data_IF_245348531127
#
_entry.id   IF_245348531127
#
_cell.length_a   1.000
_cell.length_b   1.000
_cell.length_c   1.000
_cell.angle_alpha   90.00
_cell.angle_beta   90.00
_cell.angle_gamma   90.00
#
_symmetry.space_group_name_H-M   'P 1'
#
loop_
_entity.id
_entity.type
_entity.pdbx_description
1 polymer ?
#
# COMPACT_ATOMS: atom_id res chain seq x y z
N UNK A 1 -1.74 2.82 -37.79
CA UNK A 1 -1.79 3.26 -36.70
C UNK A 1 -0.16 2.64 -36.06
N UNK A 2 0.23 3.37 -35.34
CA UNK A 2 1.98 3.23 -35.12
C UNK A 2 2.30 3.20 -34.00
N UNK A 3 3.64 2.31 -34.39
CA UNK A 3 4.38 1.92 -33.07
C UNK A 3 4.88 3.00 -31.51
N UNK A 4 4.22 4.56 -32.39
CA UNK A 4 4.08 5.55 -31.56
C UNK A 4 3.00 5.49 -30.19
N UNK A 5 1.93 5.04 -30.56
CA UNK A 5 0.79 4.49 -30.02
C UNK A 5 1.46 3.66 -28.50
N UNK A 6 2.36 2.56 -28.63
CA UNK A 6 2.52 2.05 -27.89
C UNK A 6 3.47 2.64 -26.64
N UNK A 7 4.30 3.88 -26.80
CA UNK A 7 5.30 4.95 -26.95
C UNK A 7 4.49 5.77 -26.16
N UNK A 8 2.79 6.16 -25.97
CA UNK A 8 2.00 7.06 -24.99
C UNK A 8 1.87 5.96 -23.93
N UNK A 9 3.09 6.87 -22.96
CA UNK A 9 2.48 5.56 -21.24
C UNK A 9 1.24 6.42 -20.93
N UNK A 10 0.58 5.34 -20.45
CA UNK A 10 -0.54 5.96 -20.02
C UNK A 10 -0.45 6.94 -19.12
N UNK A 11 -1.40 8.07 -18.74
CA UNK A 11 -1.32 9.23 -18.04
C UNK A 11 -2.39 9.54 -17.50
N UNK A 12 -2.59 10.10 -16.09
CA UNK A 12 -3.42 11.14 -15.36
C UNK A 12 -2.74 12.01 -14.85
N UNK A 13 -3.64 13.09 -14.97
CA UNK A 13 -3.15 14.54 -14.51
C UNK A 13 -2.03 14.92 -15.42
N UNK A 14 -1.88 14.45 -16.92
CA UNK A 14 -0.70 14.67 -17.50
C UNK A 14 0.90 14.65 -17.26
N UNK A 15 0.31 13.36 -15.95
CA UNK A 15 1.69 12.52 -15.88
C UNK A 15 1.27 11.20 -15.88
N UNK A 16 2.80 10.31 -15.91
CA UNK A 16 3.19 8.89 -16.10
C UNK A 16 3.06 8.06 -14.86
N UNK A 17 3.84 6.84 -14.89
CA UNK A 17 3.61 5.87 -13.64
C UNK A 17 5.32 6.54 -12.80
N UNK A 18 6.33 6.69 -14.03
CA UNK A 18 7.25 7.12 -13.63
C UNK A 18 7.47 8.44 -12.57
N UNK A 19 6.81 9.40 -13.17
CA UNK A 19 6.96 10.81 -12.38
C UNK A 19 5.90 10.65 -11.28
N UNK A 20 4.44 9.62 -11.47
CA UNK A 20 3.84 9.41 -10.06
C UNK A 20 4.70 9.28 -9.27
N UNK A 21 5.61 8.15 -9.70
CA UNK A 21 6.17 7.02 -8.59
C UNK A 21 7.49 7.86 -7.92
N UNK A 22 7.95 8.90 -8.84
CA UNK A 22 9.15 10.08 -8.34
C UNK A 22 8.41 10.79 -7.32
N UNK A 23 7.57 11.46 -7.86
CA UNK A 23 6.71 12.09 -6.84
C UNK A 23 5.92 11.50 -5.23
N UNK A 24 6.22 10.27 -5.11
CA UNK A 24 5.70 9.88 -3.80
C UNK A 24 7.03 9.38 -3.42
N UNK A 25 7.65 9.38 -4.16
CA UNK A 25 8.89 8.84 -3.16
C UNK A 25 10.00 10.03 -2.45
N UNK A 26 9.55 11.69 -3.07
CA UNK A 26 9.88 12.52 -2.88
C UNK A 26 9.03 13.27 -1.96
N UNK A 27 7.71 13.11 -1.50
CA UNK A 27 6.62 13.31 -0.85
C UNK A 27 7.21 13.09 0.31
N UNK A 28 7.06 13.80 1.45
CA UNK A 28 7.03 13.36 2.87
C UNK A 28 5.81 13.33 3.80
N UNK A 29 5.30 14.04 3.31
CA UNK A 29 3.15 13.86 4.02
C UNK A 29 2.89 12.26 3.55
N UNK A 30 2.31 11.59 4.43
CA UNK A 30 2.05 10.20 3.97
C UNK A 30 0.80 10.12 3.23
N UNK A 31 0.06 11.11 3.26
CA UNK A 31 -1.56 11.13 3.03
C UNK A 31 -1.27 11.26 1.43
N UNK A 32 -0.31 12.42 0.93
CA UNK A 32 -0.29 12.73 -0.18
C UNK A 32 0.80 11.58 -0.99
N UNK A 33 2.02 10.87 -0.13
CA UNK A 33 2.49 10.05 -0.64
C UNK A 33 1.47 8.73 -1.17
N UNK A 34 0.48 8.35 -0.43
CA UNK A 34 -0.82 7.70 -0.73
C UNK A 34 -1.27 8.04 -1.94
N UNK A 35 -2.13 9.23 -1.98
CA UNK A 35 -2.68 9.91 -2.88
C UNK A 35 -2.05 9.71 -4.36
N UNK A 36 -0.23 9.53 -4.67
CA UNK A 36 0.71 9.68 -5.16
C UNK A 36 0.70 8.13 -5.87
N UNK A 37 0.87 6.85 -5.07
CA UNK A 37 0.26 6.05 -5.14
C UNK A 37 -0.40 5.44 -5.44
N UNK A 38 -1.52 5.76 -5.16
CA UNK A 38 -2.85 5.23 -5.93
C UNK A 38 -2.88 5.95 -7.69
N UNK A 39 -2.23 7.13 -7.63
CA UNK A 39 -1.79 7.29 -9.04
C UNK A 39 -1.33 6.62 -9.49
N UNK A 40 0.24 6.09 -9.43
CA UNK A 40 1.30 5.18 -10.01
C UNK A 40 -0.39 3.97 -10.34
N UNK A 41 -0.79 3.04 -8.95
CA UNK A 41 -1.64 1.44 -9.01
C UNK A 41 -2.73 2.03 -10.12
N UNK A 42 -3.41 3.11 -10.20
CA UNK A 42 -4.19 3.19 -11.58
C UNK A 42 -3.91 3.27 -13.34
N UNK A 43 -2.43 3.84 -13.01
CA UNK A 43 -1.62 3.25 -13.97
C UNK A 43 -0.96 1.97 -14.50
N UNK A 44 -0.94 1.29 -13.04
CA UNK A 44 0.26 0.07 -12.82
C UNK A 44 -0.30 -0.55 -11.94
N UNK A 45 -1.76 -1.35 -12.15
CA UNK A 45 -1.95 -2.14 -10.76
C UNK A 45 -1.65 -3.12 -10.46
N UNK A 46 -0.69 -3.61 -11.09
CA UNK A 46 0.21 -5.06 -11.46
C UNK A 46 1.41 -4.67 -10.48
N UNK A 47 1.96 -3.43 -10.37
CA UNK A 47 3.09 -3.07 -9.67
C UNK A 47 3.11 -3.65 -8.11
N UNK A 48 3.78 -4.81 -7.52
CA UNK A 48 3.85 -4.49 -6.52
C UNK A 48 4.78 -4.57 -5.08
N UNK A 49 5.54 -3.42 -6.13
CA UNK A 49 6.12 -2.74 -5.10
C UNK A 49 5.66 -1.67 -4.63
N UNK A 50 4.68 -0.58 -5.54
CA UNK A 50 4.08 0.47 -4.98
C UNK A 50 3.09 0.07 -4.28
N UNK A 51 2.03 -1.29 -4.13
CA UNK A 51 1.05 -1.65 -3.23
C UNK A 51 2.22 -1.68 -1.90
N UNK A 52 2.85 -2.54 -1.76
CA UNK A 52 4.04 -2.40 -0.90
C UNK A 52 4.40 -1.05 0.19
N UNK A 53 4.91 -0.32 -0.59
CA UNK A 53 4.98 1.27 0.06
C UNK A 53 3.73 2.13 0.54
N UNK A 54 2.79 2.22 -0.04
CA UNK A 54 1.00 2.48 -0.06
C UNK A 54 1.31 1.63 1.58
N UNK A 55 1.31 0.54 1.50
CA UNK A 55 0.68 0.26 2.53
C UNK A 55 1.82 0.84 4.38
N UNK A 56 2.77 0.67 4.07
CA UNK A 56 3.80 1.28 4.60
C UNK A 56 3.18 3.01 4.87
N UNK A 57 3.04 3.51 4.74
CA UNK A 57 2.23 4.98 4.33
C UNK A 57 1.19 5.17 5.42
N UNK A 58 0.42 4.11 5.41
CA UNK A 58 -0.54 3.65 6.18
C UNK A 58 -0.39 3.43 7.94
N UNK A 59 0.72 2.44 7.17
CA UNK A 59 1.39 2.20 8.60
C UNK A 59 2.02 3.29 9.13
N UNK A 60 2.44 4.02 8.95
CA UNK A 60 2.71 5.37 9.56
C UNK A 60 1.66 6.03 10.10
N UNK A 61 0.65 6.61 9.35
CA UNK A 61 -1.14 6.88 9.64
C UNK A 61 -1.50 6.20 10.80
N UNK A 62 -1.11 5.13 11.06
CA UNK A 62 -2.14 3.98 12.60
C UNK A 62 -3.11 3.52 11.52
N UNK A 63 -2.93 3.12 10.16
CA UNK A 63 -4.41 2.92 9.25
C UNK A 63 -4.15 1.42 8.94
N UNK A 64 -4.17 1.00 9.74
CA UNK A 64 -3.69 -0.87 9.44
C UNK A 64 -4.72 -1.48 8.93
N UNK A 65 -6.04 -1.46 8.79
CA UNK A 65 -6.41 -2.21 7.70
C UNK A 65 -6.51 -2.07 6.81
N UNK A 66 -6.33 -0.87 6.23
CA UNK A 66 -5.76 -0.21 4.73
C UNK A 66 -4.30 -1.01 4.24
N UNK A 67 -3.20 -0.60 5.07
CA UNK A 67 -2.04 -1.12 5.11
C UNK A 67 -1.98 -2.49 4.91
N UNK A 68 -2.77 -3.54 5.71
CA UNK A 68 -2.96 -5.16 5.22
C UNK A 68 -3.50 -5.21 4.01
N UNK A 69 -4.67 -4.90 3.40
CA UNK A 69 -5.11 -4.99 2.72
C UNK A 69 -4.65 -4.49 1.17
N UNK A 70 -3.33 -3.28 1.35
CA UNK A 70 -2.34 -2.61 0.26
C UNK A 70 -1.69 -4.00 0.22
N UNK A 71 -1.10 -4.68 1.45
CA UNK A 71 0.24 -5.54 1.58
C UNK A 71 -0.02 -7.05 0.76
N UNK A 72 -1.69 -7.58 1.18
CA UNK A 72 -2.13 -8.66 0.49
C UNK A 72 -2.39 -8.03 -0.85
N UNK A 73 -2.25 -7.22 -1.72
CA UNK A 73 -2.65 -7.23 -2.85
C UNK A 73 -0.89 -7.04 -3.70
N UNK A 74 0.19 -6.61 -2.80
CA UNK A 74 1.12 -6.73 -3.26
C UNK A 74 1.99 -8.36 -3.26
N UNK A 75 1.29 -9.17 -2.31
CA UNK A 75 1.62 -10.52 -2.32
C UNK A 75 0.42 -11.28 -3.46
N UNK A 76 -0.73 -10.77 -3.50
CA UNK A 76 -1.54 -11.80 -4.61
C UNK A 76 -0.59 -11.75 -6.06
N UNK A 77 0.06 -10.20 -6.14
CA UNK A 77 1.08 -9.96 -7.32
C UNK A 77 2.18 -10.62 -7.43
N UNK A 78 2.78 -10.83 -6.23
CA UNK A 78 4.02 -11.45 -5.95
C UNK A 78 4.09 -12.13 -4.44
N UNK A 79 3.51 -13.52 -4.96
CA UNK A 79 3.75 -14.32 -3.84
C UNK A 79 4.94 -14.03 -2.49
N UNK A 80 5.99 -14.49 -3.31
CA UNK A 80 7.29 -14.26 -2.66
C UNK A 80 7.85 -12.86 -2.60
N UNK A 81 7.37 -12.22 -1.55
CA UNK A 81 7.73 -10.79 -1.46
C UNK A 81 7.71 -10.61 0.34
N UNK A 82 8.78 -11.23 0.74
CA UNK A 82 9.22 -11.31 2.30
C UNK A 82 8.91 -9.97 2.88
N UNK A 83 9.34 -8.96 2.48
CA UNK A 83 9.11 -7.55 2.81
C UNK A 83 7.65 -7.03 3.16
N UNK A 84 7.11 -7.32 2.00
CA UNK A 84 5.24 -7.15 2.36
C UNK A 84 4.79 -8.20 2.89
N UNK A 85 5.35 -9.21 3.30
CA UNK A 85 4.93 -10.14 4.01
C UNK A 85 5.33 -9.93 5.76
N UNK A 86 6.65 -9.63 5.99
CA UNK A 86 6.51 -9.04 7.17
C UNK A 86 6.03 -7.56 7.58
N UNK A 87 5.74 -6.64 6.59
CA UNK A 87 5.07 -5.62 6.95
C UNK A 87 3.51 -5.97 7.14
N UNK A 88 3.04 -6.95 6.74
CA UNK A 88 1.71 -7.38 7.11
C UNK A 88 1.57 -8.27 8.40
N UNK A 89 2.11 -8.79 8.42
CA UNK A 89 2.18 -9.73 10.06
C UNK A 89 2.61 -8.57 11.23
N UNK A 90 3.17 -7.40 10.88
CA UNK A 90 3.42 -6.42 12.13
C UNK A 90 2.37 -5.76 12.29
N UNK A 91 1.45 -4.96 10.31
CA UNK A 91 0.50 -4.51 11.04
C UNK A 91 -0.91 -5.13 11.64
N UNK A 92 -1.10 -6.67 11.07
CA UNK A 92 -1.79 -7.41 12.15
C UNK A 92 -1.55 -7.99 13.56
N UNK A 93 -0.61 -7.45 13.87
CA UNK A 93 0.14 -7.31 15.08
C UNK A 93 -0.66 -5.95 15.96
N UNK A 94 -0.04 -5.05 15.78
CA UNK A 94 -0.72 -3.77 15.93
C UNK A 94 -2.14 -3.60 15.67
N UNK A 95 -2.93 -4.11 14.86
CA UNK A 95 -4.42 -4.40 15.12
C UNK A 95 -4.71 -5.17 15.92
N UNK A 96 -4.41 -6.14 15.86
CA UNK A 96 -4.95 -7.08 17.06
C UNK A 96 -4.70 -6.49 18.56
N UNK A 97 -3.53 -5.43 18.80
CA UNK A 97 -3.20 -4.97 19.93
C UNK A 97 -4.21 -3.80 20.13
N UNK A 98 -4.80 -2.60 19.40
CA UNK A 98 -5.82 -1.90 19.11
C UNK A 98 -7.11 -2.30 19.73
N UNK A 99 -7.66 -3.54 19.13
CA UNK A 99 -9.02 -4.05 19.50
C UNK A 99 -8.94 -4.72 20.35
N UNK A 100 -7.89 -5.30 20.88
CA UNK A 100 -7.85 -6.40 22.63
C UNK A 100 -8.11 -4.86 23.29
N UNK A 101 -7.28 -3.84 23.52
CA UNK A 101 -7.40 -2.77 24.16
C UNK A 101 -8.48 -1.86 24.13
N UNK A 102 -9.45 -1.89 22.63
CA UNK A 102 -11.23 -1.64 22.68
C UNK A 102 -11.96 -2.46 23.70
N UNK A 103 -11.58 -3.53 23.53
CA UNK A 103 -12.68 -4.77 23.70
C UNK A 103 -12.40 -5.29 25.03
N UNK A 104 -11.32 -5.09 26.14
CA UNK A 104 -10.67 -5.95 27.82
C UNK A 104 -11.66 -6.77 28.16
N UNK A 105 -12.97 -7.37 27.72
CA UNK A 105 -13.70 -7.82 28.55
C UNK A 105 -13.87 -9.42 28.10
N UNK A 106 -13.10 -9.75 26.80
CA UNK A 106 -13.49 -10.92 26.44
C UNK A 106 -12.35 -12.06 26.70
N UNK A 107 -11.32 -11.40 26.92
CA UNK A 107 -10.37 -12.13 27.45
C UNK A 107 -10.43 -12.80 29.11
N UNK A 108 -11.47 -12.70 29.48
CA UNK A 108 -11.86 -12.84 31.10
C UNK A 108 -12.85 -14.18 31.04
N UNK A 109 -12.96 -14.72 29.99
CA UNK A 109 -14.12 -15.66 29.71
C UNK A 109 -13.55 -17.01 29.26
N UNK A 110 -12.16 -17.06 29.11
CA UNK A 110 -11.77 -18.25 28.98
C UNK A 110 -10.19 -18.82 29.60
N UNK A 111 -10.80 -18.62 31.11
CA UNK A 111 -9.68 -19.40 32.42
C UNK A 111 -10.85 -19.74 33.19
#
# INVERSE_FOLDING_TARGET
MGFLDKLFKKKIEGKTVEEWYGIAVGETDPEKKIESFDKVLTLKPDFAGAWNLRGLEFVVLKRYEEAITSFDKALEIRPKYPEARYNKEDAETELRKIRKAKNPVEEKKER
#
